data_IF_609873288419
#
_entry.id   IF_609873288419
#
_cell.length_a   1.000
_cell.length_b   1.000
_cell.length_c   1.000
_cell.angle_alpha   90.00
_cell.angle_beta   90.00
_cell.angle_gamma   90.00
#
_symmetry.space_group_name_H-M   'P 1'
#
loop_
_entity.id
_entity.type
_entity.pdbx_description
1 polymer ?
#
# COMPACT_ATOMS: atom_id res chain seq x y z
N UNK A 1 -33.77 -49.19 51.39
CA UNK A 1 -33.52 -49.06 49.73
C UNK A 1 -33.62 -47.75 49.39
N UNK A 2 -32.82 -47.00 49.36
CA UNK A 2 -32.08 -45.96 47.90
C UNK A 2 -33.06 -45.18 47.08
N UNK A 3 -33.78 -44.16 47.40
CA UNK A 3 -32.72 -43.07 46.86
C UNK A 3 -33.31 -42.64 45.54
N UNK A 4 -33.83 -41.53 45.01
CA UNK A 4 -33.50 -40.53 43.95
C UNK A 4 -34.17 -39.41 44.35
N UNK A 5 -34.16 -37.91 43.95
CA UNK A 5 -33.15 -37.51 43.31
C UNK A 5 -33.26 -36.54 42.36
N UNK A 6 -33.39 -34.98 42.29
CA UNK A 6 -33.81 -34.08 41.73
C UNK A 6 -32.96 -33.78 40.91
N UNK A 7 -33.89 -32.50 40.58
CA UNK A 7 -33.64 -31.15 39.74
C UNK A 7 -32.83 -31.24 38.48
N UNK A 8 -33.49 -30.78 37.11
CA UNK A 8 -32.54 -30.08 36.30
C UNK A 8 -33.24 -29.37 35.52
N UNK A 9 -32.87 -27.83 35.10
CA UNK A 9 -33.41 -26.93 33.93
C UNK A 9 -32.27 -27.10 32.93
N UNK A 10 -32.51 -27.57 31.51
CA UNK A 10 -31.74 -27.53 30.45
C UNK A 10 -31.43 -25.54 30.03
N UNK A 11 -30.08 -25.68 30.09
CA UNK A 11 -29.48 -24.25 29.31
C UNK A 11 -28.60 -25.03 28.63
N UNK A 12 -28.66 -24.93 27.61
CA UNK A 12 -27.67 -25.33 26.66
C UNK A 12 -26.85 -24.45 25.57
N UNK A 13 -25.46 -23.99 25.41
CA UNK A 13 -25.03 -23.41 25.27
C UNK A 13 -25.00 -23.80 23.70
N UNK A 14 -24.73 -22.59 22.60
CA UNK A 14 -24.27 -22.62 21.45
C UNK A 14 -22.92 -22.89 21.50
N UNK A 15 -22.47 -24.27 20.78
CA UNK A 15 -20.94 -24.54 20.53
C UNK A 15 -21.08 -24.40 19.10
N UNK A 16 -20.07 -23.44 18.83
CA UNK A 16 -19.06 -23.32 17.44
C UNK A 16 -18.78 -24.76 17.02
N UNK A 17 -18.97 -24.94 15.88
CA UNK A 17 -18.43 -26.45 15.02
C UNK A 17 -17.05 -25.99 14.43
N UNK A 18 -15.96 -26.28 14.76
CA UNK A 18 -14.65 -26.01 13.70
C UNK A 18 -15.00 -27.14 12.45
N UNK A 19 -15.10 -26.31 11.26
CA UNK A 19 -14.77 -26.70 9.82
C UNK A 19 -13.91 -27.88 10.27
N UNK A 20 -14.37 -29.07 9.75
CA UNK A 20 -13.26 -30.22 9.43
C UNK A 20 -12.47 -30.13 8.07
N UNK A 21 -11.12 -29.72 7.95
CA UNK A 21 -10.28 -29.88 7.20
C UNK A 21 -10.78 -31.15 5.64
N UNK A 22 -11.82 -30.66 4.69
CA UNK A 22 -12.06 -31.58 3.41
C UNK A 22 -10.48 -32.29 2.91
N UNK A 23 -10.18 -33.23 2.70
CA UNK A 23 -8.99 -33.80 1.59
C UNK A 23 -9.27 -33.19 0.31
N UNK A 24 -8.39 -32.59 0.01
CA UNK A 24 -7.68 -32.09 -1.07
C UNK A 24 -7.40 -32.89 -2.25
N UNK A 25 -7.00 -33.08 -2.93
CA UNK A 25 -6.53 -34.14 -4.06
C UNK A 25 -6.17 -33.59 -5.11
N UNK A 26 -4.81 -33.84 -5.55
CA UNK A 26 -3.88 -32.76 -6.74
C UNK A 26 -3.51 -33.10 -7.83
N UNK A 27 -4.23 -32.72 -8.74
CA UNK A 27 -3.76 -33.63 -10.38
C UNK A 27 -2.74 -33.00 -11.53
N UNK A 28 -2.16 -33.66 -11.33
CA UNK A 28 -0.63 -33.16 -12.71
C UNK A 28 -1.09 -33.61 -13.88
N UNK A 29 -1.35 -32.76 -14.54
CA UNK A 29 -1.47 -32.98 -16.09
C UNK A 29 -0.25 -32.84 -17.08
N UNK A 30 0.39 -31.43 -16.73
CA UNK A 30 1.59 -31.68 -17.04
C UNK A 30 2.85 -31.50 -16.46
N UNK A 31 3.80 -32.71 -16.07
CA UNK A 31 5.02 -32.96 -15.24
C UNK A 31 5.88 -33.48 -15.11
N UNK A 32 6.71 -34.41 -14.50
CA UNK A 32 7.46 -35.61 -14.40
C UNK A 32 6.50 -36.54 -14.66
N UNK A 33 5.93 -36.65 -14.18
CA UNK A 33 4.77 -37.77 -13.33
C UNK A 33 3.25 -37.04 -13.38
N UNK A 34 2.46 -37.08 -14.91
CA UNK A 34 1.03 -36.83 -14.68
C UNK A 34 0.07 -38.29 -14.03
N UNK A 35 -0.62 -37.42 -13.33
CA UNK A 35 -1.74 -38.24 -12.47
C UNK A 35 -1.92 -37.64 -11.33
N UNK A 36 -2.82 -38.00 -10.43
CA UNK A 36 -3.58 -37.40 -9.46
C UNK A 36 -3.17 -38.54 -8.06
N UNK A 37 -2.83 -37.03 -7.26
CA UNK A 37 -2.19 -37.26 -6.06
C UNK A 37 -2.89 -37.20 -4.58
N UNK A 38 -2.91 -37.95 -3.58
CA UNK A 38 -2.98 -37.20 -2.60
C UNK A 38 -2.56 -36.25 -1.63
N UNK A 39 -1.85 -36.22 -1.94
CA UNK A 39 -0.69 -35.57 -0.81
C UNK A 39 -0.18 -34.57 -1.88
N UNK A 40 0.42 -33.54 -1.14
CA UNK A 40 1.06 -31.98 -1.96
C UNK A 40 2.33 -32.33 -2.08
N UNK A 41 2.52 -33.27 -1.19
CA UNK A 41 4.33 -33.66 -1.53
C UNK A 41 4.54 -34.50 -2.87
N UNK A 42 4.24 -35.45 -3.09
CA UNK A 42 3.87 -36.38 -3.97
C UNK A 42 3.88 -35.88 -5.27
N UNK A 43 2.92 -34.48 -5.45
CA UNK A 43 2.16 -33.30 -6.61
C UNK A 43 3.85 -32.60 -6.93
N UNK A 44 4.31 -32.16 -5.93
CA UNK A 44 5.47 -31.32 -5.43
C UNK A 44 6.09 -32.10 -6.48
N UNK A 45 6.65 -33.34 -6.10
CA UNK A 45 8.08 -33.77 -6.82
C UNK A 45 7.50 -34.04 -7.78
N UNK A 46 6.34 -34.04 -8.53
CA UNK A 46 6.20 -34.43 -9.76
C UNK A 46 6.11 -32.94 -10.63
N UNK A 47 6.21 -31.72 -10.15
CA UNK A 47 6.44 -30.98 -10.93
C UNK A 47 6.96 -29.95 -10.71
N UNK A 48 8.53 -30.32 -9.85
CA UNK A 48 9.70 -29.29 -9.47
C UNK A 48 10.79 -29.55 -10.47
N UNK A 49 11.31 -28.42 -10.87
CA UNK A 49 12.15 -28.96 -12.29
C UNK A 49 11.65 -28.96 -13.74
N UNK A 50 10.35 -29.18 -13.65
CA UNK A 50 9.61 -29.59 -15.47
C UNK A 50 9.00 -28.08 -16.16
N UNK A 51 9.99 -27.74 -17.03
CA UNK A 51 9.28 -26.29 -17.66
C UNK A 51 7.98 -26.41 -18.31
N UNK A 52 6.75 -26.39 -17.65
CA UNK A 52 5.45 -26.13 -18.31
C UNK A 52 4.72 -26.93 -17.61
N UNK A 53 5.22 -26.86 -16.37
CA UNK A 53 3.81 -28.29 -15.50
C UNK A 53 2.62 -27.23 -15.19
N UNK A 54 1.76 -28.39 -15.66
CA UNK A 54 -0.09 -28.17 -15.55
C UNK A 54 -0.72 -28.68 -14.61
N UNK A 55 -0.83 -27.93 -13.27
CA UNK A 55 -1.30 -28.73 -12.11
C UNK A 55 -2.37 -28.13 -11.54
N UNK A 56 -3.21 -28.44 -10.82
CA UNK A 56 -4.44 -28.10 -10.09
C UNK A 56 -4.80 -29.40 -8.96
N UNK A 57 -5.45 -28.21 -8.17
CA UNK A 57 -6.44 -29.36 -6.93
C UNK A 57 -7.59 -29.40 -7.07
N UNK A 58 -8.23 -30.40 -6.46
CA UNK A 58 -9.64 -30.57 -6.54
C UNK A 58 -10.10 -31.01 -5.32
N UNK A 59 -11.19 -30.68 -5.01
CA UNK A 59 -12.03 -31.68 -3.57
C UNK A 59 -12.64 -33.09 -3.62
N UNK A 60 -12.53 -33.60 -5.26
CA UNK A 60 -12.78 -34.78 -5.60
C UNK A 60 -11.71 -35.47 -6.24
N UNK A 61 -11.00 -36.81 -6.11
CA UNK A 61 -10.32 -37.46 -7.01
C UNK A 61 -10.95 -37.82 -8.42
N UNK A 62 -12.35 -37.71 -8.78
CA UNK A 62 -13.27 -37.89 -10.21
C UNK A 62 -12.60 -36.83 -10.90
N UNK A 63 -12.59 -35.72 -10.02
CA UNK A 63 -12.58 -34.02 -10.86
C UNK A 63 -10.71 -33.79 -11.38
N UNK A 64 -10.01 -34.32 -10.25
CA UNK A 64 -8.31 -34.40 -10.72
C UNK A 64 -8.53 -35.45 -11.86
N UNK A 65 -9.28 -36.68 -11.89
CA UNK A 65 -8.49 -37.76 -12.98
C UNK A 65 -9.02 -36.91 -14.49
N UNK A 66 -10.35 -36.30 -14.41
CA UNK A 66 -10.90 -35.84 -15.47
C UNK A 66 -10.00 -34.47 -15.89
N UNK A 67 -9.22 -33.98 -15.16
CA UNK A 67 -8.17 -32.83 -15.36
C UNK A 67 -7.24 -33.08 -16.11
N UNK A 68 -6.79 -34.34 -15.49
CA UNK A 68 -5.60 -35.39 -16.01
C UNK A 68 -5.79 -36.05 -17.56
N UNK A 69 -7.15 -36.34 -17.69
CA UNK A 69 -7.48 -37.03 -18.78
C UNK A 69 -8.04 -36.12 -19.77
N UNK A 70 -8.18 -34.76 -19.87
CA UNK A 70 -7.69 -33.68 -20.71
C UNK A 70 -9.23 -33.97 -20.93
N UNK A 71 -10.30 -34.46 -20.65
CA UNK A 71 -11.34 -34.51 -21.09
C UNK A 71 -12.40 -33.51 -20.11
N UNK A 72 -12.38 -31.98 -20.85
CA UNK A 72 -13.17 -30.78 -20.15
C UNK A 72 -14.59 -31.18 -21.02
N UNK A 73 -15.76 -31.21 -19.98
CA UNK A 73 -17.00 -31.56 -20.41
C UNK A 73 -17.57 -30.02 -20.65
N UNK A 74 -18.11 -29.67 -22.09
CA UNK A 74 -18.79 -28.58 -22.30
C UNK A 74 -20.28 -29.03 -22.60
N UNK A 75 -21.03 -29.02 -21.51
CA UNK A 75 -22.42 -28.67 -21.74
C UNK A 75 -23.50 -28.08 -20.55
N UNK A 76 -23.44 -26.76 -20.53
CA UNK A 76 -23.99 -26.16 -19.52
C UNK A 76 -25.52 -26.52 -19.30
N UNK A 77 -25.89 -25.93 -18.51
CA UNK A 77 -26.03 -24.71 -17.67
C UNK A 77 -25.88 -24.60 -15.99
N UNK A 78 -24.84 -24.68 -15.34
CA UNK A 78 -24.95 -23.65 -13.77
C UNK A 78 -23.88 -23.52 -13.11
N UNK A 79 -23.21 -21.99 -12.65
CA UNK A 79 -22.18 -21.42 -12.62
C UNK A 79 -22.09 -21.96 -11.33
N UNK A 80 -20.93 -22.04 -10.62
CA UNK A 80 -20.59 -21.38 -9.38
C UNK A 80 -19.27 -21.07 -9.35
N UNK A 81 -19.14 -19.64 -9.02
CA UNK A 81 -18.15 -18.46 -8.75
C UNK A 81 -16.97 -18.89 -8.56
N UNK A 82 -16.32 -17.93 -9.66
CA UNK A 82 -15.47 -17.17 -9.91
C UNK A 82 -15.99 -15.49 -10.97
N UNK A 83 -15.66 -14.64 -9.57
CA UNK A 83 -16.32 -13.68 -9.53
C UNK A 83 -16.65 -13.01 -11.04
N UNK A 84 -17.62 -13.17 -11.62
CA UNK A 84 -17.74 -12.61 -13.54
C UNK A 84 -18.23 -10.63 -13.08
N UNK A 85 -17.48 -10.32 -13.23
CA UNK A 85 -17.44 -8.61 -13.42
C UNK A 85 -17.80 -8.02 -13.70
N UNK A 86 -19.14 -7.53 -14.55
CA UNK A 86 -19.85 -7.05 -15.85
C UNK A 86 -19.55 -6.17 -15.57
N UNK A 87 -18.95 -4.80 -16.70
CA UNK A 87 -18.95 -3.16 -16.98
C UNK A 87 -20.33 -2.73 -17.91
N UNK A 88 -20.78 -2.24 -17.02
CA UNK A 88 -21.96 -1.26 -17.71
C UNK A 88 -21.60 0.62 -18.33
N UNK A 89 -21.49 0.47 -19.45
CA UNK A 89 -21.66 1.90 -20.29
C UNK A 89 -22.29 2.17 -20.52
N UNK A 90 -23.31 3.33 -19.81
CA UNK A 90 -24.17 4.06 -20.52
C UNK A 90 -23.74 5.62 -21.53
N UNK A 91 -22.80 5.94 -21.74
CA UNK A 91 -22.49 7.14 -21.97
C UNK A 91 -20.75 7.09 -22.22
N UNK A 92 -20.68 6.89 -23.60
CA UNK A 92 -19.25 6.29 -24.12
C UNK A 92 -19.54 5.92 -25.93
N UNK A 93 -18.35 5.48 -26.47
CA UNK A 93 -18.38 5.72 -28.12
C UNK A 93 -19.51 4.05 -28.07
N UNK A 94 -19.34 3.32 -27.81
CA UNK A 94 -20.33 2.17 -27.93
C UNK A 94 -21.23 2.18 -26.29
N UNK A 95 -22.13 2.65 -26.37
CA UNK A 95 -22.84 1.79 -24.99
C UNK A 95 -23.50 0.59 -24.91
N UNK A 96 -23.08 -0.27 -24.07
CA UNK A 96 -23.48 -1.42 -23.84
C UNK A 96 -22.80 -2.19 -22.54
N UNK A 97 -23.06 -3.60 -22.27
CA UNK A 97 -22.54 -4.37 -21.16
C UNK A 97 -21.20 -5.02 -21.42
N UNK A 98 -20.18 -5.44 -20.81
CA UNK A 98 -18.74 -5.52 -21.01
C UNK A 98 -17.96 -6.98 -20.14
N UNK A 99 -17.85 -7.62 -20.48
CA UNK A 99 -17.35 -8.66 -19.90
C UNK A 99 -15.99 -8.65 -19.40
N UNK A 100 -15.18 -7.86 -19.67
CA UNK A 100 -14.14 -7.25 -19.96
C UNK A 100 -13.61 -5.18 -19.67
N UNK A 101 -12.51 -5.34 -18.60
CA UNK A 101 -12.56 -4.04 -18.35
C UNK A 101 -11.64 -3.33 -20.05
N UNK A 102 -10.95 -4.38 -20.43
CA UNK A 102 -9.77 -3.33 -21.33
C UNK A 102 -11.16 -2.96 -22.50
N UNK A 103 -12.21 -3.74 -22.96
CA UNK A 103 -12.81 -3.63 -23.86
C UNK A 103 -13.95 -2.40 -23.47
N UNK A 104 -14.37 -2.19 -22.00
CA UNK A 104 -15.38 -1.37 -21.52
C UNK A 104 -14.51 -0.19 -21.29
N UNK A 105 -12.93 0.47 -21.37
CA UNK A 105 -12.19 1.19 -21.40
C UNK A 105 -12.21 1.82 -22.59
N UNK A 106 -12.17 1.32 -23.45
CA UNK A 106 -11.93 1.79 -25.35
C UNK A 106 -13.04 2.81 -25.27
N UNK A 107 -14.32 2.09 -24.88
CA UNK A 107 -15.23 3.21 -24.84
C UNK A 107 -15.80 4.36 -24.27
N UNK A 108 -15.04 4.37 -23.31
CA UNK A 108 -15.01 5.68 -22.46
C UNK A 108 -13.93 6.94 -22.66
N UNK A 109 -12.84 6.12 -23.45
CA UNK A 109 -11.31 6.87 -23.16
C UNK A 109 -11.53 7.57 -24.78
N UNK A 110 -11.36 8.78 -24.03
CA UNK A 110 -11.44 10.48 -24.79
C UNK A 110 -13.14 10.90 -25.03
N UNK A 111 -14.12 10.08 -24.29
CA UNK A 111 -15.39 10.39 -24.46
C UNK A 111 -15.27 11.35 -23.37
N UNK A 112 -16.23 12.69 -23.90
CA UNK A 112 -16.65 13.48 -23.01
C UNK A 112 -17.68 13.40 -21.98
N UNK A 113 -17.55 13.23 -20.86
CA UNK A 113 -18.31 12.89 -19.31
C UNK A 113 -18.93 11.33 -19.86
N UNK A 114 -18.11 10.57 -19.73
CA UNK A 114 -18.46 8.85 -19.85
C UNK A 114 -19.48 8.90 -18.37
N UNK A 115 -19.93 7.48 -18.68
CA UNK A 115 -20.56 7.01 -17.22
C UNK A 115 -21.19 6.07 -17.83
N UNK A 116 -19.83 5.08 -16.58
CA UNK A 116 -20.10 3.79 -16.48
C UNK A 116 -19.62 3.29 -15.36
N UNK A 117 -20.30 1.70 -14.56
CA UNK A 117 -20.17 1.47 -13.48
C UNK A 117 -19.65 -0.15 -13.44
N UNK A 118 -19.35 -0.90 -12.71
CA UNK A 118 -19.27 -2.20 -12.30
C UNK A 118 -20.36 -2.76 -11.69
N UNK A 119 -20.48 -3.82 -11.94
CA UNK A 119 -21.63 -4.33 -11.84
C UNK A 119 -21.11 -6.27 -11.38
N UNK A 120 -21.97 -7.12 -10.38
CA UNK A 120 -21.36 -8.09 -10.07
C UNK A 120 -22.39 -9.00 -10.52
N UNK A 121 -23.77 -8.76 -11.59
CA UNK A 121 -24.38 -9.53 -12.75
C UNK A 121 -24.76 -8.92 -13.62
N UNK A 122 -24.64 -9.57 -14.95
CA UNK A 122 -25.24 -9.12 -16.04
C UNK A 122 -26.74 -8.18 -16.23
N UNK A 123 -27.38 -8.61 -15.69
CA UNK A 123 -29.09 -7.75 -15.90
C UNK A 123 -29.27 -6.67 -14.77
N UNK A 124 -27.69 -6.17 -13.98
CA UNK A 124 -27.83 -4.90 -12.94
C UNK A 124 -26.64 -3.80 -13.96
N UNK A 125 -25.98 -4.78 -15.31
CA UNK A 125 -25.30 -3.70 -15.93
C UNK A 125 -26.51 -3.32 -17.39
N UNK A 126 -27.07 -4.47 -17.41
CA UNK A 126 -28.04 -3.95 -18.15
C UNK A 126 -29.07 -3.10 -17.80
N UNK A 127 -29.37 -3.29 -16.78
CA UNK A 127 -30.14 -2.05 -16.02
C UNK A 127 -30.14 -0.35 -16.32
N UNK A 128 -28.36 -0.52 -15.92
CA UNK A 128 -27.68 0.86 -15.82
C UNK A 128 -27.74 1.54 -17.19
N UNK A 129 -27.35 0.56 -17.70
CA UNK A 129 -27.44 1.19 -19.70
C UNK A 129 -28.49 1.60 -20.25
N UNK A 130 -29.40 0.81 -20.00
CA UNK A 130 -30.54 0.84 -20.50
C UNK A 130 -31.79 2.55 -19.52
N UNK A 131 -30.74 2.27 -18.52
CA UNK A 131 -31.90 4.03 -17.53
C UNK A 131 -30.49 5.07 -17.80
N UNK A 132 -30.00 4.88 -18.99
CA UNK A 132 -28.99 5.87 -19.27
C UNK A 132 -27.91 6.55 -18.19
N UNK A 133 -27.75 5.57 -17.12
CA UNK A 133 -26.45 5.80 -15.85
C UNK A 133 -27.38 6.80 -15.11
N UNK A 134 -28.78 6.89 -14.88
CA UNK A 134 -29.91 7.43 -14.00
C UNK A 134 -30.51 6.41 -13.36
N UNK A 135 -29.59 5.98 -12.15
CA UNK A 135 -30.31 5.16 -11.06
C UNK A 135 -31.05 5.74 -9.75
N UNK A 136 -32.00 5.02 -10.08
CA UNK A 136 -33.30 5.08 -8.81
C UNK A 136 -32.70 4.72 -7.55
N UNK A 137 -33.69 5.79 -6.30
CA UNK A 137 -33.72 6.27 -5.58
C UNK A 137 -33.82 4.99 -4.34
N UNK A 138 -33.05 4.36 -3.65
CA UNK A 138 -32.95 3.50 -2.72
C UNK A 138 -31.44 3.46 -1.98
N UNK A 139 -31.19 3.34 -0.65
CA UNK A 139 -30.67 3.95 0.41
C UNK A 139 -29.09 3.85 0.11
N UNK A 140 -28.23 5.19 -0.07
CA UNK A 140 -27.04 5.68 0.43
C UNK A 140 -26.11 4.43 0.68
N UNK A 141 -24.98 4.82 0.09
CA UNK A 141 -23.96 4.49 0.19
C UNK A 141 -22.71 4.93 -1.08
N UNK A 142 -22.16 5.62 -1.85
CA UNK A 142 -20.54 5.62 -2.38
C UNK A 142 -20.32 5.56 -3.85
N UNK A 143 -20.83 6.73 -4.46
CA UNK A 143 -20.06 6.96 -5.15
C UNK A 143 -18.54 6.90 -5.43
N UNK A 144 -18.04 5.76 -5.52
CA UNK A 144 -16.47 5.54 -6.03
C UNK A 144 -16.37 5.60 -7.40
N UNK A 145 -15.39 6.92 -8.27
CA UNK A 145 -14.36 7.03 -9.07
C UNK A 145 -13.29 6.19 -9.13
N UNK A 146 -13.32 4.97 -9.64
CA UNK A 146 -11.97 4.36 -9.74
C UNK A 146 -11.37 4.40 -10.95
N UNK A 147 -10.39 5.29 -10.21
CA UNK A 147 -9.19 5.81 -10.92
C UNK A 147 -8.32 4.39 -11.36
N UNK A 148 -7.39 4.22 -12.13
CA UNK A 148 -7.05 3.48 -13.09
C UNK A 148 -5.58 3.56 -12.68
N UNK A 149 -4.78 1.87 -12.61
CA UNK A 149 -3.39 1.67 -12.53
C UNK A 149 -2.66 1.30 -11.74
N UNK A 150 -2.64 0.12 -11.32
CA UNK A 150 -1.94 -0.83 -10.93
C UNK A 150 -1.41 -2.29 -11.67
N UNK A 151 -0.30 -2.23 -12.70
CA UNK A 151 0.26 -3.30 -12.89
C UNK A 151 0.85 -4.06 -12.28
N UNK A 152 0.83 -5.54 -11.76
CA UNK A 152 1.49 -6.25 -10.96
C UNK A 152 2.95 -6.76 -11.68
N UNK A 153 4.06 -6.34 -11.21
CA UNK A 153 5.04 -7.09 -12.14
C UNK A 153 5.76 -8.23 -10.74
N UNK A 154 6.19 -8.80 -11.49
CA UNK A 154 6.71 -10.26 -10.86
C UNK A 154 7.81 -10.81 -9.91
N UNK A 155 7.80 -11.39 -9.50
CA UNK A 155 8.82 -12.72 -8.89
C UNK A 155 9.00 -12.44 -7.18
N UNK A 156 8.60 -13.60 -6.43
CA UNK A 156 8.50 -13.91 -5.40
C UNK A 156 10.48 -14.34 -4.89
N UNK A 157 10.71 -14.30 -3.44
CA UNK A 157 11.24 -15.59 -3.29
C UNK A 157 10.54 -15.96 -1.79
N UNK A 158 10.64 -17.64 -1.76
CA UNK A 158 9.96 -18.04 -0.18
C UNK A 158 11.50 -17.98 0.49
N UNK A 159 10.74 -17.94 2.13
CA UNK A 159 11.54 -18.63 3.18
C UNK A 159 10.88 -19.02 3.91
N UNK A 160 10.78 -20.59 4.38
CA UNK A 160 10.54 -21.67 5.60
C UNK A 160 10.99 -20.94 6.87
N UNK A 161 10.35 -20.98 8.26
CA UNK A 161 11.25 -22.00 9.14
C UNK A 161 10.08 -22.19 10.02
N UNK A 162 9.60 -23.03 10.69
CA UNK A 162 10.37 -24.51 11.62
C UNK A 162 10.69 -23.55 12.90
N UNK A 163 9.83 -24.09 13.95
CA UNK A 163 9.93 -23.88 15.39
C UNK A 163 10.52 -23.45 16.33
N UNK A 164 9.92 -22.53 17.54
CA UNK A 164 10.31 -21.97 18.39
C UNK A 164 11.10 -22.94 19.46
N UNK A 165 11.64 -22.18 20.06
CA UNK A 165 11.51 -22.39 21.84
C UNK A 165 11.45 -21.39 22.56
N UNK A 166 10.87 -21.47 23.76
CA UNK A 166 10.47 -20.69 24.66
C UNK A 166 11.53 -20.93 26.07
N UNK A 167 11.96 -19.68 26.34
CA UNK A 167 12.07 -19.81 27.51
C UNK A 167 12.98 -17.90 28.39
N UNK A 168 12.20 -17.89 29.26
CA UNK A 168 12.08 -16.29 29.97
C UNK A 168 12.65 -15.25 30.43
N UNK A 169 12.88 -14.56 31.13
CA UNK A 169 12.46 -13.77 32.82
C UNK A 169 12.27 -12.48 32.45
N UNK A 170 11.47 -12.41 33.60
CA UNK A 170 11.85 -11.13 35.08
C UNK A 170 11.92 -9.92 34.76
N UNK A 171 10.68 -9.45 34.52
CA UNK A 171 10.34 -7.94 35.71
C UNK A 171 11.13 -7.73 37.21
N UNK A 172 11.88 -7.23 37.33
CA UNK A 172 11.65 -6.47 38.71
C UNK A 172 12.28 -4.96 39.06
N UNK A 173 11.20 -4.46 39.97
CA UNK A 173 11.46 -3.33 40.18
C UNK A 173 12.25 -3.12 41.54
N UNK A 174 13.10 -1.83 41.60
CA UNK A 174 13.09 -1.19 42.64
C UNK A 174 13.74 0.15 42.06
N UNK A 175 13.11 1.37 42.93
CA UNK A 175 13.30 2.50 43.40
C UNK A 175 14.05 2.46 44.74
N UNK A 176 14.59 4.02 45.43
CA UNK A 176 14.78 5.18 44.36
C UNK A 176 16.38 5.49 45.05
N UNK A 177 16.64 6.74 44.60
CA UNK A 177 17.35 7.92 45.06
C UNK A 177 18.35 8.84 44.79
N UNK A 178 18.80 10.39 45.32
CA UNK A 178 19.53 11.16 45.28
C UNK A 178 20.50 11.42 43.88
N UNK A 179 19.96 12.26 43.55
CA UNK A 179 20.60 14.02 43.58
C UNK A 179 21.99 14.18 43.45
N UNK A 180 22.04 14.71 42.57
CA UNK A 180 23.31 16.28 42.46
C UNK A 180 23.34 16.64 41.10
N UNK A 181 22.64 18.18 41.65
CA UNK A 181 23.01 19.36 40.69
C UNK A 181 24.48 19.53 40.09
N UNK A 182 24.62 19.89 38.67
CA UNK A 182 25.53 20.84 38.31
C UNK A 182 25.21 21.29 36.78
N UNK A 183 24.49 23.03 37.77
CA UNK A 183 24.41 23.99 36.56
C UNK A 183 25.28 24.43 35.81
N UNK A 184 25.36 24.17 34.01
CA UNK A 184 25.81 25.08 33.54
C UNK A 184 25.21 25.89 32.48
N UNK A 185 25.34 27.66 32.54
CA UNK A 185 24.84 28.63 32.23
C UNK A 185 25.53 28.61 30.75
N UNK A 186 25.24 28.76 30.08
CA UNK A 186 26.11 29.82 28.76
C UNK A 186 25.41 30.72 27.78
N UNK A 187 25.17 31.80 28.19
CA UNK A 187 25.06 32.83 27.27
C UNK A 187 24.21 32.95 26.32
N UNK A 188 23.05 33.49 26.73
CA UNK A 188 22.12 33.85 25.20
C UNK A 188 22.80 35.21 24.52
N UNK A 189 23.26 35.07 23.22
CA UNK A 189 23.14 36.12 22.31
C UNK A 189 22.08 36.07 21.65
N UNK A 190 21.47 37.55 22.03
CA UNK A 190 20.10 37.98 21.19
C UNK A 190 20.94 38.61 19.97
N UNK A 191 20.51 38.05 18.85
CA UNK A 191 21.03 38.94 17.87
C UNK A 191 19.72 38.09 16.76
N UNK A 192 18.74 38.29 16.60
CA UNK A 192 17.13 38.07 15.75
C UNK A 192 16.32 39.05 16.13
N UNK A 193 16.54 40.16 16.05
CA UNK A 193 15.40 41.04 16.14
C UNK A 193 15.42 42.42 14.24
N UNK A 194 15.56 41.30 13.42
CA UNK A 194 15.36 42.84 11.91
C UNK A 194 15.34 41.68 11.02
N UNK A 195 14.27 40.78 10.54
CA UNK A 195 13.80 39.74 9.42
C UNK A 195 12.93 40.32 9.19
N UNK A 196 12.05 40.00 10.07
CA UNK A 196 10.31 39.58 10.15
C UNK A 196 9.53 40.48 8.37
N UNK A 197 9.63 41.33 8.01
CA UNK A 197 9.24 42.33 7.19
C UNK A 197 9.78 42.45 6.14
N UNK A 198 10.63 41.35 5.50
CA UNK A 198 11.35 41.51 4.19
C UNK A 198 10.50 40.96 3.44
N UNK A 199 10.48 39.20 3.80
CA UNK A 199 9.89 37.88 3.09
C UNK A 199 9.12 37.95 2.36
N UNK A 200 7.76 38.54 2.90
CA UNK A 200 6.59 38.59 2.36
C UNK A 200 6.42 39.21 0.70
N UNK A 201 7.66 39.15 0.41
CA UNK A 201 7.47 39.67 -1.39
C UNK A 201 8.40 38.98 -2.29
N UNK A 202 9.09 37.62 -1.31
CA UNK A 202 10.17 36.70 -1.77
C UNK A 202 9.32 35.96 -2.81
N UNK A 203 9.94 35.84 -3.70
CA UNK A 203 9.46 34.56 -4.77
C UNK A 203 9.80 33.10 -3.92
N UNK A 204 8.66 32.68 -4.43
CA UNK A 204 7.93 31.13 -3.37
C UNK A 204 9.66 30.58 -4.07
N UNK A 205 9.88 29.76 -2.68
CA UNK A 205 10.99 28.63 -2.48
C UNK A 205 10.67 27.57 -2.93
N UNK A 206 11.51 27.26 -4.36
CA UNK A 206 11.01 26.12 -5.28
C UNK A 206 11.81 24.54 -4.10
N UNK A 207 11.64 23.21 -3.82
CA UNK A 207 12.35 22.38 -3.32
C UNK A 207 12.21 21.29 -4.18
N UNK A 208 12.89 20.36 -4.36
CA UNK A 208 12.72 18.98 -5.10
C UNK A 208 13.09 17.84 -3.96
N UNK A 209 12.21 16.81 -3.90
CA UNK A 209 12.33 16.11 -3.29
C UNK A 209 12.30 14.39 -3.85
N UNK A 210 12.96 13.96 -3.66
CA UNK A 210 12.70 12.80 -3.92
C UNK A 210 13.44 11.17 -3.15
N UNK A 211 12.67 10.03 -2.86
CA UNK A 211 12.55 9.15 -2.52
C UNK A 211 13.13 7.41 -3.08
N UNK A 212 14.42 7.06 -2.67
CA UNK A 212 15.31 6.16 -3.27
C UNK A 212 15.62 4.57 -2.60
N UNK A 213 14.98 3.53 -3.22
CA UNK A 213 15.36 2.31 -2.08
C UNK A 213 15.79 1.26 -3.24
N UNK A 214 16.98 0.36 -2.71
CA UNK A 214 17.83 -0.41 -3.04
C UNK A 214 17.15 -1.31 -2.52
N UNK A 215 16.94 -2.81 -3.37
CA UNK A 215 16.15 -3.92 -3.13
C UNK A 215 14.79 -3.26 -2.71
N UNK A 216 13.97 -2.76 -3.08
CA UNK A 216 12.33 -2.03 -2.59
C UNK A 216 11.88 -3.47 -2.32
N UNK A 217 10.74 -3.78 -0.89
CA UNK A 217 10.62 -5.03 -0.02
C UNK A 217 11.06 -5.93 -0.49
N UNK A 218 12.51 -6.55 -0.22
CA UNK A 218 13.15 -7.64 0.32
C UNK A 218 14.11 -6.99 1.69
N UNK A 219 14.41 -8.98 1.83
CA UNK A 219 15.11 -8.48 3.37
C UNK A 219 16.64 -7.80 2.55
N UNK A 220 16.80 -6.79 3.78
CA UNK A 220 17.86 -6.09 3.56
C UNK A 220 18.16 -5.12 2.73
N UNK A 221 16.67 -4.54 2.31
CA UNK A 221 16.59 -3.22 1.69
C UNK A 221 17.01 -2.35 2.25
N UNK A 222 17.44 -1.12 1.61
CA UNK A 222 18.04 0.27 2.05
C UNK A 222 17.60 1.23 1.38
N UNK A 223 17.26 2.43 1.73
CA UNK A 223 16.48 3.11 1.00
C UNK A 223 17.25 4.60 1.63
N UNK A 224 16.89 6.29 0.93
CA UNK A 224 17.55 7.43 1.08
C UNK A 224 16.92 8.25 0.74
N UNK A 225 16.95 9.58 1.28
CA UNK A 225 16.20 10.89 1.31
C UNK A 225 16.87 11.55 0.69
N UNK A 226 16.34 12.36 -0.55
CA UNK A 226 16.95 14.19 -1.53
C UNK A 226 15.98 14.57 -0.96
N UNK A 227 16.81 15.80 -0.74
CA UNK A 227 16.08 16.92 -0.86
C UNK A 227 16.83 18.08 -1.18
N UNK A 228 16.53 18.81 -2.61
CA UNK A 228 17.17 19.85 -3.04
C UNK A 228 16.63 21.04 -3.69
N UNK A 229 17.11 21.91 -2.43
CA UNK A 229 17.18 23.41 -2.58
C UNK A 229 17.79 24.25 -3.84
N UNK A 230 18.68 23.69 -4.15
CA UNK A 230 19.50 24.35 -5.49
C UNK A 230 20.70 23.96 -5.53
N UNK A 231 21.93 24.24 -6.69
CA UNK A 231 22.82 23.81 -6.85
C UNK A 231 23.76 24.90 -5.38
N UNK A 232 24.61 23.88 -4.65
CA UNK A 232 25.57 24.75 -3.47
C UNK A 232 24.94 25.20 -2.72
N UNK A 233 23.43 24.60 -2.53
CA UNK A 233 22.81 25.16 -1.47
C UNK A 233 23.16 24.29 0.20
N UNK A 234 23.73 24.69 1.29
CA UNK A 234 23.49 24.01 2.15
C UNK A 234 22.75 22.98 2.88
N UNK A 235 21.48 23.66 2.28
CA UNK A 235 19.96 23.23 2.99
C UNK A 235 19.77 21.84 2.32
N UNK A 236 20.83 21.61 1.26
CA UNK A 236 20.12 19.81 0.65
C UNK A 236 20.75 18.60 1.65
N UNK A 237 19.64 17.97 1.12
CA UNK A 237 19.94 16.76 1.94
C UNK A 237 20.38 15.42 1.58
N UNK A 238 20.94 14.68 1.25
CA UNK A 238 21.19 13.44 1.33
C UNK A 238 21.50 12.70 2.21
N UNK A 239 20.59 11.81 2.80
CA UNK A 239 20.68 10.85 3.79
C UNK A 239 20.27 9.55 3.52
N UNK A 240 20.77 8.52 4.67
CA UNK A 240 19.78 7.14 4.84
C UNK A 240 18.40 7.58 5.47
N UNK A 241 17.75 6.71 4.53
CA UNK A 241 16.43 6.51 5.48
C UNK A 241 16.70 5.97 6.96
N UNK A 242 16.25 6.66 7.50
CA UNK A 242 16.07 5.44 9.69
C UNK A 242 14.89 5.14 9.39
N UNK A 243 15.39 4.14 10.56
CA UNK A 243 14.00 3.14 11.15
C UNK A 243 14.50 1.70 10.28
N UNK A 244 13.50 0.55 10.97
CA UNK A 244 13.45 -0.74 10.17
C UNK A 244 12.75 -0.48 8.51
N UNK A 245 11.26 0.04 8.41
CA UNK A 245 10.72 0.42 7.12
C UNK A 245 11.84 0.95 6.28
N UNK A 246 12.48 -0.12 5.44
CA UNK A 246 13.13 0.55 3.83
C UNK A 246 12.57 0.44 2.90
N UNK A 247 11.27 1.38 2.79
CA UNK A 247 10.53 1.64 1.75
C UNK A 247 10.78 2.75 0.70
N UNK A 248 10.89 2.59 -0.61
CA UNK A 248 11.08 3.88 -1.52
C UNK A 248 9.46 4.99 -1.00
N UNK A 249 8.48 4.38 -0.78
CA UNK A 249 7.11 5.21 -1.12
C UNK A 249 7.44 6.28 0.87
N UNK A 250 8.18 5.46 1.76
CA UNK A 250 8.60 6.18 3.20
C UNK A 250 9.23 7.36 2.68
N UNK A 251 10.69 6.33 2.19
CA UNK A 251 11.82 7.88 1.67
C UNK A 251 11.39 8.87 1.03
N UNK A 252 9.94 8.56 0.60
CA UNK A 252 9.68 9.87 -0.16
C UNK A 252 9.17 10.74 0.42
N UNK A 253 7.74 10.48 1.33
CA UNK A 253 7.23 11.39 2.59
C UNK A 253 8.18 11.49 3.28
N UNK A 254 9.56 11.66 3.48
CA UNK A 254 10.21 11.33 4.82
C UNK A 254 11.47 12.89 3.87
N UNK A 255 11.28 12.70 2.09
CA UNK A 255 11.96 13.91 1.80
C UNK A 255 10.83 14.98 1.89
N UNK A 256 9.85 15.23 1.64
CA UNK A 256 8.55 15.74 1.95
C UNK A 256 9.14 16.60 3.72
N UNK A 257 9.10 16.01 4.54
CA UNK A 257 8.91 16.32 6.00
C UNK A 257 10.61 16.87 6.28
N UNK A 258 11.63 16.42 5.83
CA UNK A 258 12.77 17.14 6.02
C UNK A 258 12.65 18.74 4.85
N UNK A 259 12.43 18.40 4.13
CA UNK A 259 12.21 19.91 3.11
C UNK A 259 11.13 20.98 3.77
N UNK A 260 10.25 20.60 4.48
CA UNK A 260 9.35 21.26 5.23
C UNK A 260 10.07 21.62 6.91
N UNK A 261 10.66 20.58 7.44
CA UNK A 261 11.59 21.60 8.53
C UNK A 261 12.85 21.88 8.13
N UNK A 262 13.14 22.54 7.47
CA UNK A 262 14.46 23.17 6.99
C UNK A 262 13.66 24.12 6.37
N UNK A 263 12.53 24.62 5.83
CA UNK A 263 12.50 25.81 4.84
C UNK A 263 11.45 26.38 5.86
N UNK A 264 12.08 27.92 5.54
CA UNK A 264 11.39 29.57 6.64
C UNK A 264 10.15 29.27 6.67
N UNK A 265 9.86 29.47 7.74
CA UNK A 265 8.21 29.23 7.77
C UNK A 265 7.43 30.23 7.23
N UNK A 266 7.90 31.29 7.01
CA UNK A 266 6.79 32.45 6.59
C UNK A 266 7.30 32.84 5.32
N UNK A 267 7.77 31.42 4.40
CA UNK A 267 7.80 32.17 3.25
C UNK A 267 6.86 31.12 2.48
N UNK A 268 6.87 30.81 1.31
CA UNK A 268 5.87 30.31 0.30
C UNK A 268 6.75 28.95 0.09
N UNK A 269 6.14 27.89 0.40
CA UNK A 269 7.10 26.60 -0.54
C UNK A 269 6.65 26.04 -1.61
N UNK A 270 7.08 25.68 -2.67
CA UNK A 270 7.14 24.99 -3.74
C UNK A 270 7.40 23.57 -3.82
N UNK A 271 6.76 22.74 -3.16
CA UNK A 271 7.61 21.19 -3.49
C UNK A 271 7.16 20.61 -4.48
N UNK A 272 8.48 20.05 -5.84
CA UNK A 272 8.08 19.24 -6.37
C UNK A 272 8.96 17.69 -6.39
N UNK A 273 8.11 17.25 -6.68
CA UNK A 273 8.21 15.68 -6.66
C UNK A 273 7.63 14.30 -7.50
N UNK A 274 8.08 13.80 -8.43
CA UNK A 274 7.82 12.79 -9.52
C UNK A 274 6.66 12.03 -8.23
N UNK A 275 6.68 11.51 -6.83
CA UNK A 275 5.78 10.25 -6.17
C UNK A 275 4.04 11.06 -6.29
N UNK A 276 3.11 10.60 -7.28
CA UNK A 276 2.30 10.73 -6.84
C UNK A 276 1.16 10.83 -5.27
N UNK A 277 2.10 9.52 -4.81
CA UNK A 277 1.22 8.51 -3.86
C UNK A 277 1.81 9.54 -3.12
N UNK A 278 2.83 10.05 -2.54
CA UNK A 278 3.51 11.26 -1.33
C UNK A 278 2.45 12.77 -1.36
N UNK A 279 1.98 13.35 -2.47
CA UNK A 279 1.28 14.10 -3.14
C UNK A 279 -0.32 13.15 -2.63
N UNK A 280 -0.76 12.79 -2.84
CA UNK A 280 -2.19 12.27 -2.46
C UNK A 280 -2.40 11.74 -1.11
N UNK A 281 -1.42 10.97 -0.60
CA UNK A 281 -1.42 10.89 1.46
C UNK A 281 -1.34 12.64 1.76
N UNK A 282 -0.71 13.68 0.99
CA UNK A 282 -0.95 15.24 1.90
C UNK A 282 -1.85 15.60 1.14
N UNK A 283 -2.66 16.14 0.39
CA UNK A 283 -3.58 16.13 -0.32
C UNK A 283 -5.09 16.17 -0.42
N UNK A 284 -4.89 14.53 -0.62
CA UNK A 284 -6.47 13.63 -0.98
C UNK A 284 -6.87 13.11 0.23
N UNK A 285 -5.64 11.85 0.10
CA UNK A 285 -6.41 10.82 1.19
C UNK A 285 -6.51 10.72 2.78
N UNK A 286 -5.56 11.48 3.21
CA UNK A 286 -5.13 12.40 4.85
C UNK A 286 -7.17 12.65 5.18
N UNK A 287 -7.29 13.34 4.57
CA UNK A 287 -9.03 14.06 4.82
C UNK A 287 -9.66 12.81 5.02
N UNK A 288 -9.95 11.57 4.43
CA UNK A 288 -10.70 10.50 4.75
C UNK A 288 -9.99 9.91 6.01
N UNK A 289 -8.55 9.65 5.95
CA UNK A 289 -7.52 8.93 7.19
C UNK A 289 -7.33 9.38 7.93
N UNK A 290 -7.90 10.74 8.48
CA UNK A 290 -8.31 11.95 9.86
C UNK A 290 -9.82 11.41 10.09
N UNK A 291 -10.33 11.03 9.53
CA UNK A 291 -12.23 10.95 9.98
C UNK A 291 -12.58 9.09 10.12
N UNK A 292 -11.86 8.51 9.36
CA UNK A 292 -12.05 6.98 9.60
C UNK A 292 -11.09 6.33 10.55
N UNK A 293 -10.19 6.69 11.55
CA UNK A 293 -8.99 6.23 12.79
C UNK A 293 -8.00 5.54 12.09
N UNK A 294 -7.79 6.46 10.75
CA UNK A 294 -6.21 6.46 9.87
C UNK A 294 -6.48 5.35 9.54
N UNK A 295 -7.66 4.59 8.30
CA UNK A 295 -8.08 3.33 8.36
C UNK A 295 -8.02 3.10 6.61
N UNK A 296 -7.49 1.93 5.87
CA UNK A 296 -7.52 2.26 4.54
C UNK A 296 -9.04 1.59 3.94
N UNK A 297 -8.89 1.32 2.38
CA UNK A 297 -10.18 1.17 2.07
C UNK A 297 -10.32 -0.52 2.26
N UNK A 298 -9.43 -0.71 2.79
CA UNK A 298 -9.53 -2.64 3.34
C UNK A 298 -9.63 -2.74 4.79
N UNK A 299 -9.88 -1.74 5.44
CA UNK A 299 -9.56 -1.98 6.97
C UNK A 299 -8.52 -1.54 7.84
N UNK A 300 -7.24 -1.54 7.00
CA UNK A 300 -6.08 -1.75 7.89
C UNK A 300 -5.56 -0.68 8.32
N UNK A 301 -4.45 -0.58 9.16
CA UNK A 301 -3.86 0.55 9.62
C UNK A 301 -3.19 1.01 8.51
N UNK A 302 -3.20 2.66 7.97
CA UNK A 302 -2.17 3.00 7.21
C UNK A 302 -0.70 3.11 7.72
N UNK A 303 -0.10 2.67 6.54
CA UNK A 303 0.98 2.16 6.49
C UNK A 303 2.12 3.18 7.35
N UNK A 304 2.20 4.34 6.69
CA UNK A 304 3.46 5.65 6.69
C UNK A 304 2.25 6.50 7.36
N UNK A 305 1.60 6.29 8.16
CA UNK A 305 0.61 7.56 8.85
C UNK A 305 1.60 8.30 9.85
N UNK A 306 2.40 7.82 10.54
CA UNK A 306 3.41 8.76 11.25
C UNK A 306 4.00 10.02 10.70
N UNK A 307 4.97 9.69 9.36
CA UNK A 307 5.16 10.57 8.60
C UNK A 307 3.89 11.40 7.60
N UNK A 308 2.86 11.31 7.33
CA UNK A 308 2.11 11.53 7.01
C UNK A 308 1.11 12.62 8.17
N UNK A 309 1.11 12.25 9.14
CA UNK A 309 0.65 13.01 10.33
C UNK A 309 1.56 14.35 10.53
N UNK A 310 2.74 14.12 10.69
CA UNK A 310 4.02 15.54 10.87
C UNK A 310 3.93 16.21 9.64
N UNK A 311 4.16 15.72 8.65
CA UNK A 311 3.90 16.19 7.31
C UNK A 311 2.65 17.73 7.32
N UNK A 312 1.44 17.01 8.04
CA UNK A 312 0.46 17.61 7.76
C UNK A 312 0.60 18.65 9.04
N UNK A 313 1.15 18.24 10.23
CA UNK A 313 1.39 19.59 11.48
C UNK A 313 2.07 20.34 10.82
N UNK A 314 3.76 20.27 10.12
CA UNK A 314 4.10 21.35 9.12
C UNK A 314 3.52 21.97 8.20
N UNK A 315 2.46 21.59 7.67
CA UNK A 315 1.87 22.31 6.35
C UNK A 315 0.52 23.00 7.27
N UNK A 316 -0.05 23.29 8.48
CA UNK A 316 -0.75 23.76 9.22
C UNK A 316 -0.07 24.74 9.74
N UNK A 317 0.95 24.37 10.84
CA UNK A 317 2.26 25.71 10.97
C UNK A 317 2.56 26.35 10.50
N UNK A 318 2.90 26.22 8.85
CA UNK A 318 3.18 27.04 7.80
C UNK A 318 1.86 28.16 7.54
N UNK A 319 0.52 27.22 7.30
CA UNK A 319 -0.71 28.17 7.22
C UNK A 319 -0.85 28.99 8.50
N UNK A 320 -0.59 28.57 9.84
CA UNK A 320 -1.31 29.31 10.49
C UNK A 320 0.03 30.59 10.93
N UNK A 321 0.93 31.05 9.94
CA UNK A 321 1.57 32.01 9.73
C UNK A 321 1.23 32.91 8.59
N UNK A 322 0.31 31.98 8.19
CA UNK A 322 0.05 32.73 6.53
C UNK A 322 0.77 32.04 5.65
N UNK A 323 1.48 31.36 5.26
CA UNK A 323 2.72 30.84 4.40
C UNK A 323 2.09 29.58 3.62
N UNK A 324 2.14 29.78 2.51
CA UNK A 324 1.30 28.32 1.50
C UNK A 324 2.37 27.38 1.49
N UNK A 325 2.34 26.12 1.29
CA UNK A 325 2.90 25.11 0.86
C UNK A 325 2.04 24.16 -0.18
N UNK A 326 2.53 24.43 -1.21
CA UNK A 326 2.18 24.01 -3.16
C UNK A 326 3.04 22.42 -3.55
N UNK A 327 2.08 21.75 -3.68
CA UNK A 327 2.84 20.79 -4.67
C UNK A 327 2.57 20.68 -5.67
N UNK A 328 3.49 20.50 -6.22
CA UNK A 328 3.57 20.21 -7.86
C UNK A 328 4.31 18.75 -8.39
N UNK A 329 3.08 17.95 -8.76
CA UNK A 329 3.90 16.83 -9.41
C UNK A 329 4.49 17.03 -10.62
N UNK A 330 5.74 16.14 -10.70
CA UNK A 330 6.55 16.73 -11.86
C UNK A 330 6.45 15.04 -12.51
N UNK A 331 7.04 15.16 -13.93
CA UNK A 331 7.18 13.45 -14.32
C UNK A 331 8.46 13.19 -14.20
N UNK A 332 8.48 11.79 -13.46
CA UNK A 332 9.83 11.17 -13.50
C UNK A 332 11.07 11.00 -14.54
N UNK A 333 11.92 10.96 -14.34
CA UNK A 333 13.48 11.07 -15.20
C UNK A 333 12.49 11.73 -16.84
N UNK A 334 12.24 12.99 -16.33
CA UNK A 334 11.85 13.61 -17.36
C UNK A 334 12.89 14.65 -18.05
N UNK A 335 14.22 14.60 -17.45
CA UNK A 335 15.59 15.58 -17.66
C UNK A 335 15.38 16.38 -16.85
N UNK A 336 14.41 16.83 -16.41
CA UNK A 336 14.27 18.12 -15.16
C UNK A 336 15.57 18.13 -13.95
N UNK A 337 16.93 19.30 -14.53
CA UNK A 337 18.36 19.27 -13.54
C UNK A 337 18.11 18.91 -12.12
N UNK A 338 16.75 19.65 -12.08
CA UNK A 338 16.83 19.72 -10.01
C UNK A 338 16.08 18.58 -9.41
N UNK A 339 15.37 17.91 -10.25
CA UNK A 339 14.93 16.72 -9.88
C UNK A 339 15.65 15.50 -9.95
N UNK A 340 16.59 15.66 -11.05
CA UNK A 340 17.49 14.40 -11.00
C UNK A 340 18.63 14.94 -10.34
N UNK A 341 18.77 15.98 -9.74
CA UNK A 341 19.72 16.13 -8.35
C UNK A 341 18.81 16.16 -7.13
N UNK A 342 18.16 15.88 -6.86
CA UNK A 342 17.30 15.48 -5.83
C UNK A 342 17.26 13.96 -5.89
N UNK A 343 17.01 12.68 -6.74
CA UNK A 343 17.64 11.76 -7.14
C UNK A 343 18.74 11.19 -6.77
N UNK A 344 19.67 11.77 -7.47
CA UNK A 344 21.27 11.80 -7.18
C UNK A 344 21.36 12.09 -5.77
N UNK A 345 20.75 12.69 -5.06
CA UNK A 345 20.86 12.71 -3.89
C UNK A 345 20.17 11.52 -2.76
N UNK A 346 19.18 11.22 -3.13
CA UNK A 346 18.57 10.17 -2.15
C UNK A 346 19.46 8.76 -2.96
N UNK A 347 19.70 8.76 -4.01
CA UNK A 347 20.56 7.66 -4.19
C UNK A 347 21.83 7.54 -3.31
N UNK A 348 22.39 8.41 -3.54
CA UNK A 348 24.07 8.74 -2.82
C UNK A 348 23.38 7.91 -1.10
N UNK A 349 22.15 8.55 -0.75
CA UNK A 349 21.67 8.36 0.77
C UNK A 349 21.51 6.99 1.11
N UNK A 350 20.75 6.29 0.34
CA UNK A 350 20.43 4.67 0.18
C UNK A 350 22.01 3.52 -0.05
N UNK A 351 22.91 4.12 -0.90
CA UNK A 351 23.99 3.91 -1.03
C UNK A 351 24.99 3.60 0.06
N UNK A 352 25.24 4.89 0.83
CA UNK A 352 25.73 4.83 2.14
C UNK A 352 25.00 4.24 3.42
N UNK A 353 23.59 4.16 3.19
CA UNK A 353 22.97 3.07 4.21
C UNK A 353 23.77 1.55 3.77
N UNK A 354 23.42 1.29 2.37
CA UNK A 354 23.73 0.04 2.28
C UNK A 354 25.25 -0.48 2.38
N UNK A 355 26.54 0.78 2.49
CA UNK A 355 27.86 0.36 3.05
C UNK A 355 27.89 -0.17 4.17
N UNK A 356 27.25 0.84 4.76
CA UNK A 356 27.03 0.75 6.58
C UNK A 356 26.55 -0.92 6.99
N UNK A 357 25.43 -1.23 6.19
CA UNK A 357 25.44 -2.19 6.54
C UNK A 357 26.15 -3.99 6.38
N UNK A 358 26.94 -3.41 4.84
CA UNK A 358 28.13 -4.70 4.88
C UNK A 358 28.84 -4.32 5.37
N UNK A 359 29.09 -3.37 6.28
CA UNK A 359 30.97 -3.15 7.10
C UNK A 359 30.45 -3.23 8.91
N UNK A 360 29.12 -3.75 8.63
CA UNK A 360 28.64 -4.80 10.09
C UNK A 360 28.21 -6.14 10.03
N UNK A 361 28.16 -6.37 8.88
CA UNK A 361 27.80 -8.10 8.84
C UNK A 361 29.34 -8.90 8.68
#
# INVERSE_FOLDING_TARGET
MAAQGGKGVPDSASKKRKAANQPKFYAVRAGRHPGVFSDWNDCKESITGFKGASFKSFSTRSEAEAFVSGRESNSGPSAPVGEARFYGVASGHHPGVYTDWTTAQEQIKGWKLPKYKRFSTRGEAEAFVQAGGRGGKVDSGTTDLIDEDEQPDDLGNEVSDEESPTVPSKRRKTSPAASVEKTVQIAATTSATKSCASDAKSKPLSIYTDGSSLANGKVGAVAGVGVFFGDGDDRNISEALEGELQTNQRAELTAILRALEIAPMHREVHIYTDSNYSINCVTTWFKKWETNNWLTSTNQPVMNKDLVVDILARIRERQGVGSGTIFNWIKGHSNDPSNEAADRLAVSGAQRAQARRRNKS
#
